data_IF_323974618521
#
_entry.id   IF_323974618521
#
_cell.length_a   1.000
_cell.length_b   1.000
_cell.length_c   1.000
_cell.angle_alpha   90.00
_cell.angle_beta   90.00
_cell.angle_gamma   90.00
#
_symmetry.space_group_name_H-M   'P 1'
#
loop_
_entity.id
_entity.type
_entity.pdbx_description
1 polymer ?
#
# COMPACT_ATOMS: atom_id res chain seq x y z
N UNK A 1 15.18 -5.75 -27.57
CA UNK A 1 15.93 -5.19 -28.54
C UNK A 1 15.31 -4.55 -29.90
N UNK A 2 14.21 -5.59 -30.83
CA UNK A 2 13.22 -4.78 -31.54
C UNK A 2 12.74 -4.07 -31.45
N UNK A 3 11.67 -4.26 -30.18
CA UNK A 3 11.03 -3.01 -30.34
C UNK A 3 11.80 -1.55 -29.27
N UNK A 4 12.89 -1.12 -29.36
CA UNK A 4 13.71 -0.17 -29.25
C UNK A 4 14.13 0.11 -30.91
N UNK A 5 14.19 -1.14 -31.14
CA UNK A 5 14.68 -0.34 -33.16
C UNK A 5 13.57 0.17 -33.72
N UNK A 6 12.04 -0.60 -33.32
CA UNK A 6 10.97 0.01 -34.19
C UNK A 6 10.29 1.62 -33.96
N UNK A 7 11.25 1.91 -32.74
CA UNK A 7 10.95 3.21 -32.10
C UNK A 7 12.47 4.10 -32.44
N UNK A 8 13.38 3.58 -33.80
CA UNK A 8 14.45 4.08 -34.10
C UNK A 8 15.57 4.21 -32.77
N UNK A 9 15.63 3.44 -32.26
CA UNK A 9 16.47 3.36 -30.81
C UNK A 9 17.21 1.91 -31.11
N UNK A 10 18.91 2.27 -31.71
CA UNK A 10 19.17 0.90 -31.53
C UNK A 10 20.68 0.64 -30.35
N UNK A 11 19.63 -0.25 -29.43
CA UNK A 11 20.74 -0.07 -28.13
C UNK A 11 21.83 -0.90 -28.30
N UNK A 12 22.36 -1.91 -29.45
CA UNK A 12 23.53 -2.29 -29.64
C UNK A 12 23.98 -0.60 -29.56
N UNK A 13 24.37 0.41 -30.02
CA UNK A 13 24.92 1.60 -30.41
C UNK A 13 25.14 2.92 -29.70
N UNK A 14 23.56 2.72 -29.00
CA UNK A 14 23.52 4.05 -28.36
C UNK A 14 22.29 3.61 -26.86
N UNK A 15 22.84 4.22 -25.72
CA UNK A 15 21.69 4.24 -24.50
C UNK A 15 20.51 4.37 -24.73
N UNK A 16 19.71 4.02 -24.20
CA UNK A 16 18.22 3.84 -24.23
C UNK A 16 18.11 5.37 -23.21
N UNK A 17 17.16 6.15 -23.72
CA UNK A 17 16.78 7.61 -23.03
C UNK A 17 15.82 7.21 -21.91
N UNK A 18 16.06 7.67 -20.53
CA UNK A 18 15.16 7.22 -19.35
C UNK A 18 15.45 8.69 -18.68
N UNK A 19 13.95 8.53 -18.01
CA UNK A 19 13.25 9.50 -17.06
C UNK A 19 13.42 8.80 -15.97
N UNK A 20 13.63 9.79 -14.66
CA UNK A 20 13.02 9.21 -13.06
C UNK A 20 11.52 9.40 -13.03
N UNK A 21 11.59 8.04 -12.83
CA UNK A 21 9.74 8.22 -12.09
C UNK A 21 9.05 7.11 -11.37
N UNK A 22 8.23 7.80 -10.51
CA UNK A 22 7.64 6.98 -9.79
C UNK A 22 7.07 5.88 -9.94
N UNK A 23 7.55 4.79 -9.11
CA UNK A 23 7.60 2.88 -9.53
C UNK A 23 6.98 2.17 -8.36
N UNK A 24 7.33 2.20 -7.39
CA UNK A 24 7.33 1.57 -6.09
C UNK A 24 7.09 2.31 -5.06
N UNK A 25 6.44 2.29 -4.04
CA UNK A 25 6.08 3.32 -2.76
C UNK A 25 6.64 2.23 -1.63
N UNK A 26 7.86 3.16 -1.03
CA UNK A 26 8.58 2.23 0.20
C UNK A 26 7.88 2.87 1.04
N UNK A 27 7.45 2.29 2.28
CA UNK A 27 6.51 3.15 3.63
C UNK A 27 4.87 2.53 3.15
N UNK A 28 4.14 3.44 4.13
CA UNK A 28 2.76 3.09 3.90
C UNK A 28 1.93 2.95 5.58
N UNK A 29 1.02 2.15 5.43
CA UNK A 29 0.41 2.05 6.84
C UNK A 29 1.30 0.55 7.24
N UNK A 30 1.70 0.92 8.28
CA UNK A 30 2.70 0.22 9.07
C UNK A 30 1.52 -0.92 9.86
N UNK A 31 2.13 -2.00 10.21
CA UNK A 31 2.01 -3.44 10.08
C UNK A 31 2.86 -4.00 11.23
N UNK A 32 2.37 -5.49 11.48
CA UNK A 32 3.37 -6.44 12.53
C UNK A 32 3.41 -7.03 11.53
N UNK A 33 4.43 -8.34 11.77
CA UNK A 33 4.37 -9.49 11.39
C UNK A 33 2.70 -10.86 10.59
N UNK A 34 1.63 -10.30 11.52
CA UNK A 34 0.66 -11.05 11.05
C UNK A 34 -0.21 -9.62 10.07
N UNK A 35 0.70 -8.43 9.18
CA UNK A 35 -0.08 -7.48 8.83
C UNK A 35 -1.16 -6.95 9.55
N UNK A 36 -1.31 -6.69 10.99
CA UNK A 36 -2.26 -5.65 11.74
C UNK A 36 -1.75 -4.71 11.98
N UNK A 37 -2.47 -3.90 11.56
CA UNK A 37 -2.42 -2.52 12.04
C UNK A 37 -2.69 -1.94 13.50
N UNK A 38 -2.53 -0.69 13.88
CA UNK A 38 -2.91 -0.20 14.81
C UNK A 38 -4.60 -0.17 15.42
N UNK A 39 -5.58 -0.22 14.06
CA UNK A 39 -6.55 -0.33 14.54
C UNK A 39 -7.02 -1.93 14.21
N UNK A 40 -8.26 -1.94 15.29
CA UNK A 40 -8.37 -3.09 15.61
C UNK A 40 -9.26 -3.94 14.09
N UNK A 41 -8.98 -4.82 13.93
CA UNK A 41 -9.32 -5.53 12.50
C UNK A 41 -9.25 -4.74 11.18
N UNK A 42 -8.19 -4.19 11.10
CA UNK A 42 -7.63 -3.60 9.92
C UNK A 42 -6.52 -4.26 9.96
N UNK A 43 -6.54 -4.51 8.62
CA UNK A 43 -4.90 -5.22 7.96
C UNK A 43 -4.66 -4.67 6.71
N UNK A 44 -2.87 -4.03 6.51
CA UNK A 44 -2.73 -4.22 5.29
C UNK A 44 -1.39 -4.93 4.95
N UNK A 45 -1.68 -5.54 3.39
CA UNK A 45 -0.75 -6.22 2.72
C UNK A 45 -0.47 -5.30 1.40
N UNK A 46 1.47 -6.16 1.11
CA UNK A 46 1.57 -5.83 -0.08
C UNK A 46 1.96 -3.91 -0.07
N UNK A 47 1.77 -3.17 -1.23
CA UNK A 47 2.50 -1.94 -1.61
C UNK A 47 2.07 -0.71 -0.77
N UNK A 48 0.23 -1.52 0.13
CA UNK A 48 -0.04 -0.14 1.18
C UNK A 48 0.29 -0.43 2.33
N UNK A 49 1.15 -1.34 2.14
CA UNK A 49 1.67 -1.70 3.77
C UNK A 49 3.45 -1.36 3.97
N UNK A 50 3.78 -0.79 5.42
CA UNK A 50 4.76 -0.71 5.48
C UNK A 50 5.19 -1.85 6.82
N UNK A 51 5.51 -2.94 6.01
CA UNK A 51 6.42 -3.96 6.90
C UNK A 51 7.56 -3.73 7.17
N UNK A 52 8.43 -3.00 6.90
CA UNK A 52 9.93 -2.50 7.13
C UNK A 52 11.15 -3.64 6.47
N UNK A 53 10.29 -4.21 5.74
CA UNK A 53 11.19 -5.51 4.95
C UNK A 53 11.90 -4.70 3.86
N UNK A 54 11.36 -3.69 3.20
CA UNK A 54 12.14 -3.22 2.25
C UNK A 54 13.31 -1.62 2.91
N UNK A 55 13.03 -1.58 3.94
CA UNK A 55 13.86 -0.21 4.57
C UNK A 55 13.38 1.17 3.80
N UNK A 56 14.45 1.64 3.48
CA UNK A 56 14.69 3.19 2.95
C UNK A 56 14.34 2.61 1.26
N UNK A 57 14.90 1.86 0.55
CA UNK A 57 15.22 1.69 -0.73
C UNK A 57 14.96 -0.74 -1.20
N UNK A 58 14.15 -0.69 -2.04
CA UNK A 58 13.12 -2.25 -2.16
C UNK A 58 14.13 -2.24 -3.16
N UNK A 59 14.65 -3.80 -2.97
CA UNK A 59 15.42 -4.72 -3.96
C UNK A 59 14.45 -5.43 -5.03
N UNK A 60 14.75 -4.89 -5.90
CA UNK A 60 13.77 -5.41 -7.54
C UNK A 60 13.31 -7.01 -6.90
N UNK A 61 12.35 -7.13 -7.47
CA UNK A 61 10.85 -8.54 -7.19
C UNK A 61 10.65 -8.76 -5.79
N UNK A 62 11.52 -8.32 -4.57
CA UNK A 62 11.08 -8.71 -3.54
C UNK A 62 10.06 -8.25 -2.73
N UNK A 63 9.49 -6.73 -3.60
CA UNK A 63 7.54 -6.95 -3.45
C UNK A 63 6.88 -7.92 -3.46
N UNK A 64 6.91 -8.48 -4.30
CA UNK A 64 6.20 -9.94 -4.65
C UNK A 64 6.03 -10.58 -3.69
N UNK A 65 7.22 -11.12 -3.63
CA UNK A 65 7.44 -12.07 -2.37
C UNK A 65 6.54 -11.23 -0.73
N UNK A 66 6.66 -10.27 -0.56
CA UNK A 66 6.65 -9.29 0.97
C UNK A 66 5.13 -9.72 0.33
N UNK A 67 3.99 -9.44 -0.71
CA UNK A 67 2.89 -9.60 -0.70
C UNK A 67 2.19 -11.06 -0.46
N UNK A 68 2.87 -11.69 -1.42
CA UNK A 68 2.66 -13.02 -1.11
C UNK A 68 2.28 -13.68 0.40
N UNK A 69 3.66 -13.50 1.11
CA UNK A 69 4.04 -14.01 2.64
C UNK A 69 3.33 -13.01 3.20
N UNK A 70 3.36 -11.75 3.27
CA UNK A 70 2.27 -11.16 4.41
C UNK A 70 0.77 -11.69 4.17
N UNK A 71 0.04 -11.10 2.63
CA UNK A 71 -1.12 -11.63 2.73
C UNK A 71 -1.46 -13.39 2.73
N UNK A 72 -0.33 -14.34 3.00
CA UNK A 72 -0.99 -15.54 3.53
C UNK A 72 -1.19 -15.23 5.19
N UNK A 73 0.18 -14.66 5.84
CA UNK A 73 -0.12 -14.33 7.50
C UNK A 73 -1.07 -13.95 7.64
N UNK A 74 -1.77 -12.31 7.01
CA UNK A 74 -2.62 -11.95 7.30
C UNK A 74 -3.88 -13.00 7.39
N UNK A 75 -4.18 -13.66 6.07
CA UNK A 75 -5.26 -14.93 6.15
C UNK A 75 -6.05 -15.50 7.17
N UNK A 76 -4.24 -16.04 7.87
CA UNK A 76 -4.49 -17.44 8.33
C UNK A 76 -4.23 -16.69 9.83
N UNK A 77 -4.05 -15.74 10.44
CA UNK A 77 -4.67 -14.15 11.35
C UNK A 77 -5.87 -13.98 11.37
N UNK A 78 -6.74 -13.58 10.21
CA UNK A 78 -7.88 -13.35 10.41
C UNK A 78 -8.80 -14.76 10.36
N UNK A 79 -8.57 -15.79 9.49
CA UNK A 79 -9.19 -17.55 9.90
C UNK A 79 -9.43 -17.45 10.96
N UNK A 80 -8.18 -17.48 11.89
CA UNK A 80 -8.07 -17.85 13.53
C UNK A 80 -9.09 -16.95 14.07
N UNK A 81 -9.44 -15.69 13.79
CA UNK A 81 -10.08 -15.00 15.00
C UNK A 81 -11.73 -14.44 14.29
N UNK A 82 -11.91 -14.43 13.06
CA UNK A 82 -13.12 -14.26 12.48
C UNK A 82 -14.37 -14.92 13.28
N UNK A 83 -14.43 -16.10 13.67
CA UNK A 83 -15.57 -16.55 14.36
C UNK A 83 -15.60 -15.90 15.71
N UNK A 84 -14.77 -14.85 16.30
CA UNK A 84 -14.88 -14.31 17.49
C UNK A 84 -15.24 -12.83 17.18
N UNK A 85 -15.34 -12.40 16.24
CA UNK A 85 -15.45 -10.87 15.90
C UNK A 85 -17.28 -10.90 15.59
N UNK A 86 -17.73 -10.15 16.62
CA UNK A 86 -18.66 -9.67 16.34
C UNK A 86 -18.78 -8.12 15.53
N UNK A 87 -19.88 -8.66 14.48
CA UNK A 87 -20.06 -7.71 13.57
C UNK A 87 -21.02 -6.57 13.97
N UNK A 88 -20.89 -5.27 13.80
CA UNK A 88 -21.86 -4.44 14.30
C UNK A 88 -22.51 -3.91 12.69
N UNK A 89 -24.19 -3.95 13.09
CA UNK A 89 -25.04 -3.61 12.16
C UNK A 89 -24.61 -2.50 11.34
N UNK A 90 -24.14 -2.10 10.29
CA UNK A 90 -24.08 -0.54 10.10
C UNK A 90 -25.42 0.21 9.72
N UNK A 91 -25.80 0.54 10.49
CA UNK A 91 -26.84 1.68 10.59
C UNK A 91 -27.19 2.72 10.09
N UNK A 92 -25.93 3.20 9.32
CA UNK A 92 -26.25 4.41 8.30
C UNK A 92 -25.23 3.86 7.02
N UNK A 93 -26.19 4.54 6.15
CA UNK A 93 -25.62 4.39 4.87
C UNK A 93 -24.27 5.32 4.39
N UNK A 94 -23.13 4.85 4.17
CA UNK A 94 -21.89 5.51 3.90
C UNK A 94 -22.26 6.95 3.14
N UNK A 95 -22.31 7.90 3.56
CA UNK A 95 -22.86 9.24 2.67
C UNK A 95 -21.63 9.44 1.78
N UNK A 96 -21.84 9.26 0.55
CA UNK A 96 -21.01 9.15 -0.58
C UNK A 96 -20.44 11.06 -0.62
N UNK A 97 -19.46 10.86 -0.36
CA UNK A 97 -18.46 12.24 -0.24
C UNK A 97 -18.19 12.26 -2.33
N UNK A 98 -18.92 12.94 -3.07
CA UNK A 98 -18.22 13.18 -4.16
C UNK A 98 -17.04 14.59 -3.89
N UNK A 99 -15.66 14.38 -3.36
CA UNK A 99 -14.46 14.71 -3.64
C UNK A 99 -14.26 15.26 -5.20
N UNK A 100 -14.68 16.78 -5.22
CA UNK A 100 -14.58 17.63 -6.87
C UNK A 100 -13.10 17.64 -6.63
N UNK A 101 -11.88 17.98 -5.90
CA UNK A 101 -10.77 17.91 -6.00
C UNK A 101 -9.80 17.27 -5.16
N UNK A 102 -8.84 17.25 -5.53
CA UNK A 102 -7.27 16.68 -4.65
C UNK A 102 -7.24 17.20 -3.15
N UNK A 103 -7.42 18.55 -3.58
CA UNK A 103 -7.36 19.59 -2.02
C UNK A 103 -8.57 18.97 -1.11
N UNK A 104 -9.45 18.74 -1.66
CA UNK A 104 -10.73 18.33 -0.59
C UNK A 104 -10.30 17.00 -0.15
N UNK A 105 -9.83 16.50 -0.75
CA UNK A 105 -9.19 15.32 -0.45
C UNK A 105 -8.39 15.33 0.51
N UNK A 106 -7.14 16.02 0.28
CA UNK A 106 -5.89 16.09 1.54
C UNK A 106 -6.98 16.97 2.69
N UNK A 107 -8.15 17.49 2.59
CA UNK A 107 -8.44 18.41 3.83
C UNK A 107 -9.06 17.73 4.41
N UNK A 108 -10.25 16.64 4.21
CA UNK A 108 -10.93 15.56 4.64
C UNK A 108 -9.97 14.71 4.76
N UNK A 109 -8.93 14.07 4.65
CA UNK A 109 -7.99 13.17 5.53
C UNK A 109 -7.69 13.59 6.84
N UNK A 110 -7.38 14.87 6.55
CA UNK A 110 -6.27 15.64 7.41
C UNK A 110 -7.65 15.68 8.94
N UNK A 111 -8.82 16.33 8.43
CA UNK A 111 -10.00 16.08 9.39
C UNK A 111 -10.19 14.63 10.04
N UNK A 112 -9.94 13.72 9.51
CA UNK A 112 -10.88 12.21 9.58
C UNK A 112 -9.17 11.86 10.47
N UNK A 113 -8.41 12.22 9.66
CA UNK A 113 -7.04 11.44 10.28
C UNK A 113 -6.81 11.97 12.01
N UNK A 114 -7.66 11.40 13.20
CA UNK A 114 -7.30 12.49 14.71
C UNK A 114 -5.58 11.74 14.73
N UNK A 115 -5.03 12.69 15.37
CA UNK A 115 -3.55 12.30 15.76
C UNK A 115 -3.40 11.14 16.53
N UNK A 116 -4.43 10.36 16.75
CA UNK A 116 -4.05 8.91 17.32
C UNK A 116 -4.17 7.92 16.29
N UNK A 117 -4.27 8.14 15.08
CA UNK A 117 -3.87 7.25 13.72
C UNK A 117 -2.89 8.07 13.06
N UNK A 118 -2.26 9.25 12.89
CA UNK A 118 -1.12 9.45 12.30
C UNK A 118 0.21 8.93 12.85
N UNK A 119 -0.21 7.99 13.66
CA UNK A 119 1.46 6.84 13.80
C UNK A 119 1.08 5.83 12.90
N UNK A 120 -0.06 5.79 12.36
CA UNK A 120 -0.25 4.34 11.21
C UNK A 120 0.88 4.81 9.95
N UNK A 121 1.14 6.17 9.80
CA UNK A 121 1.78 6.37 8.28
C UNK A 121 3.50 7.14 9.03
N UNK A 122 4.09 6.47 9.60
CA UNK A 122 5.09 6.77 10.13
C UNK A 122 5.76 5.55 10.12
N UNK A 123 6.78 4.84 9.08
CA UNK A 123 7.60 4.13 8.86
C UNK A 123 8.97 4.50 9.55
#
# INVERSE_FOLDING_TARGET
YNKCLEEGIDISKEPIPVAPAQHYFMGGIKVDLFSRTSMNNLYSVGEASCTGVHGSNRLASNSLLEALVFGKQASENINSKINKIKFKEIIEEPKSYALDSYEELINFLKRKVDNRYAKLFNC
#
